data_IF_041759799673
#
_entry.id   IF_041759799673
#
_cell.length_a   1.000
_cell.length_b   1.000
_cell.length_c   1.000
_cell.angle_alpha   90.00
_cell.angle_beta   90.00
_cell.angle_gamma   90.00
#
_symmetry.space_group_name_H-M   'P 1'
#
loop_
_entity.id
_entity.type
_entity.pdbx_description
1 polymer ?
#
# COMPACT_ATOMS: atom_id res chain seq x y z
N UNK A 1 -6.54 -6.12 -6.57
CA UNK A 1 -6.67 -4.82 -6.84
C UNK A 1 -8.21 -5.09 -7.12
N UNK A 2 -9.16 -4.22 -6.90
CA UNK A 2 -10.71 -3.74 -7.10
C UNK A 2 -10.77 -3.69 -8.65
N UNK A 3 -11.79 -4.57 -9.41
CA UNK A 3 -12.47 -4.27 -10.73
C UNK A 3 -12.20 -2.82 -11.44
N UNK A 4 -11.63 -2.24 -12.14
CA UNK A 4 -12.12 -0.99 -12.07
C UNK A 4 -13.63 -0.74 -12.56
N UNK A 5 -13.51 -1.31 -13.26
CA UNK A 5 -16.29 -1.39 -13.74
C UNK A 5 -16.63 -1.70 -12.54
N UNK A 6 -15.92 -1.64 -10.97
CA UNK A 6 -16.97 -1.84 -10.00
C UNK A 6 -17.49 -0.54 -9.99
N UNK A 7 -19.20 -0.58 -9.35
CA UNK A 7 -19.99 0.66 -8.82
C UNK A 7 -18.82 1.81 -7.92
N UNK A 8 -18.98 2.67 -8.00
CA UNK A 8 -18.18 3.89 -7.23
C UNK A 8 -18.75 3.46 -5.54
N UNK A 9 -19.69 3.03 -5.09
CA UNK A 9 -19.81 2.73 -3.61
C UNK A 9 -19.12 1.94 -3.20
N UNK A 10 -18.52 0.50 -4.00
CA UNK A 10 -17.89 -0.61 -3.82
C UNK A 10 -16.09 0.34 -3.57
N UNK A 11 -15.86 0.81 -4.18
CA UNK A 11 -14.52 1.33 -4.54
C UNK A 11 -14.49 2.17 -2.88
N UNK A 12 -15.54 3.06 -3.14
CA UNK A 12 -15.19 4.05 -1.84
C UNK A 12 -15.49 2.96 -0.59
N UNK A 13 -16.28 2.67 -0.21
CA UNK A 13 -16.50 1.13 0.49
C UNK A 13 -14.91 0.58 0.78
N UNK A 14 -14.30 0.01 0.25
CA UNK A 14 -12.98 -0.56 -0.01
C UNK A 14 -11.97 0.24 0.67
N UNK A 15 -12.20 1.66 0.19
CA UNK A 15 -10.76 2.59 0.37
C UNK A 15 -11.16 2.60 2.05
N UNK A 16 -12.47 3.10 2.50
CA UNK A 16 -12.67 3.53 3.52
C UNK A 16 -12.51 2.13 4.77
N UNK A 17 -12.52 0.90 4.25
CA UNK A 17 -12.09 -0.24 5.22
C UNK A 17 -10.69 -0.26 5.22
N UNK A 18 -10.11 -0.26 4.50
CA UNK A 18 -8.50 -0.16 4.39
C UNK A 18 -8.40 0.31 4.70
N UNK A 19 -8.64 1.99 5.04
CA UNK A 19 -7.78 3.64 5.86
C UNK A 19 -8.40 3.24 6.99
N UNK A 20 -9.40 2.73 7.55
CA UNK A 20 -10.05 2.72 8.92
C UNK A 20 -8.82 1.48 9.47
N UNK A 21 -9.06 0.85 9.27
CA UNK A 21 -8.27 -0.73 9.74
C UNK A 21 -6.68 -0.43 9.69
N UNK A 22 -6.29 0.03 8.68
CA UNK A 22 -4.57 0.43 8.62
C UNK A 22 -4.74 1.66 9.97
N UNK A 23 -5.70 3.04 10.23
CA UNK A 23 -5.73 3.63 11.44
C UNK A 23 -5.72 3.00 12.84
N UNK A 24 -6.70 1.73 13.02
CA UNK A 24 -6.73 0.86 13.96
C UNK A 24 -5.07 0.03 14.24
N UNK A 25 -4.28 -0.33 13.12
CA UNK A 25 -3.20 -1.21 13.42
C UNK A 25 -2.06 -0.05 13.83
N UNK A 26 -2.00 0.56 12.96
CA UNK A 26 -0.91 1.80 13.05
C UNK A 26 -0.68 2.23 14.54
N UNK A 27 -2.02 2.85 15.16
CA UNK A 27 -1.90 3.08 16.12
C UNK A 27 -1.97 2.22 17.53
N UNK A 28 -2.40 1.13 17.08
CA UNK A 28 -2.16 0.35 18.20
C UNK A 28 -0.50 -0.20 18.52
N UNK A 29 0.72 -0.17 17.29
CA UNK A 29 1.47 -0.33 16.87
C UNK A 29 2.34 0.66 17.84
N UNK A 30 1.77 2.60 17.50
CA UNK A 30 2.29 3.49 18.34
C UNK A 30 1.89 3.10 19.65
N UNK A 31 0.87 3.01 20.44
CA UNK A 31 0.84 2.71 21.44
C UNK A 31 1.47 1.77 22.50
N UNK A 32 2.06 1.09 21.47
CA UNK A 32 2.97 0.11 22.50
C UNK A 32 4.19 0.50 22.34
N UNK A 33 4.85 1.76 21.24
CA UNK A 33 6.05 2.32 21.06
C UNK A 33 6.80 0.53 19.96
N UNK A 34 6.04 0.43 19.03
CA UNK A 34 6.38 -0.94 18.13
C UNK A 34 6.22 -0.17 16.74
N UNK A 35 7.09 -1.09 15.89
CA UNK A 35 6.09 -0.86 14.33
C UNK A 35 6.08 -2.47 13.92
N UNK A 36 5.25 -2.41 13.07
CA UNK A 36 4.70 -3.51 12.56
C UNK A 36 4.68 -4.78 12.80
N UNK A 37 4.21 -4.25 14.35
CA UNK A 37 3.47 -5.61 15.37
C UNK A 37 2.34 -5.92 15.15
N UNK A 38 1.25 -4.91 15.13
CA UNK A 38 -0.16 -4.84 14.33
C UNK A 38 -0.21 -4.97 12.97
N UNK A 39 0.65 -3.92 12.47
CA UNK A 39 0.00 -3.21 11.09
C UNK A 39 0.39 -4.50 10.11
N UNK A 40 0.21 -5.58 9.82
CA UNK A 40 0.67 -6.65 8.90
C UNK A 40 -1.08 -6.70 8.01
N UNK A 41 -0.61 -7.34 7.23
CA UNK A 41 -1.95 -8.23 6.42
C UNK A 41 -2.64 -9.32 7.28
N UNK A 42 -1.91 -10.21 7.64
CA UNK A 42 -2.94 -10.92 8.66
C UNK A 42 -3.53 -10.12 9.78
N UNK A 43 -3.19 -9.35 10.51
CA UNK A 43 -3.83 -8.42 11.42
C UNK A 43 -5.31 -7.61 10.83
N UNK A 44 -5.05 -7.19 9.15
CA UNK A 44 -5.84 -6.38 8.22
C UNK A 44 -7.13 -7.36 8.21
N UNK A 45 -6.40 -8.75 7.68
CA UNK A 45 -7.85 -10.08 7.73
C UNK A 45 -8.28 -10.35 9.04
N UNK A 46 -7.41 -10.05 9.84
CA UNK A 46 -8.10 -10.29 11.25
C UNK A 46 -9.39 -9.27 11.64
N UNK A 47 -9.25 -8.13 11.33
CA UNK A 47 -10.29 -7.06 11.48
C UNK A 47 -11.22 -7.10 10.59
N UNK A 48 -10.90 -7.55 9.04
CA UNK A 48 -11.71 -7.37 8.19
C UNK A 48 -12.54 -9.00 8.20
N UNK A 49 -12.14 -9.98 8.42
CA UNK A 49 -13.31 -11.09 8.40
C UNK A 49 -13.53 -11.17 9.98
N UNK A 50 -13.46 -10.77 10.84
CA UNK A 50 -13.51 -10.71 12.71
C UNK A 50 -13.76 -12.46 12.80
N UNK A 51 -12.78 -12.86 12.51
CA UNK A 51 -12.84 -14.12 12.93
C UNK A 51 -12.64 -14.54 14.57
N UNK A 52 -13.77 -15.64 14.94
CA UNK A 52 -13.93 -15.48 16.59
C UNK A 52 -13.29 -14.76 17.61
N UNK A 53 -14.22 -13.53 16.68
CA UNK A 53 -14.61 -11.91 17.65
C UNK A 53 -12.83 -11.24 17.88
N UNK A 54 -11.95 -11.51 17.27
CA UNK A 54 -10.25 -11.31 17.29
C UNK A 54 -10.65 -10.05 16.41
N UNK A 55 -11.35 -9.78 15.49
CA UNK A 55 -10.98 -8.51 14.72
C UNK A 55 -11.63 -7.10 16.11
N UNK A 56 -12.69 -7.40 16.43
CA UNK A 56 -13.04 -6.96 17.40
C UNK A 56 -12.64 -6.57 18.54
N UNK A 57 -11.88 -7.79 18.79
CA UNK A 57 -11.05 -7.37 20.45
C UNK A 57 -10.09 -6.34 19.96
N UNK A 58 -9.25 -6.15 18.94
CA UNK A 58 -8.47 -5.32 18.11
C UNK A 58 -9.12 -3.72 17.92
N UNK A 59 -10.07 -4.11 17.34
CA UNK A 59 -10.68 -2.54 17.46
C UNK A 59 -11.14 -1.86 18.83
N UNK A 60 -12.19 -2.49 19.46
CA UNK A 60 -12.50 -2.39 20.78
C UNK A 60 -11.49 -1.73 21.49
N UNK A 61 -10.05 -2.10 21.76
CA UNK A 61 -8.83 -2.46 22.23
C UNK A 61 -8.23 -0.46 21.78
N UNK A 62 -8.56 -0.29 20.09
CA UNK A 62 -8.01 0.76 19.85
C UNK A 62 -8.86 2.40 20.00
N UNK A 63 -10.45 1.68 20.30
CA UNK A 63 -11.35 2.46 20.70
C UNK A 63 -11.16 3.08 22.32
N UNK A 64 -10.01 2.80 22.86
CA UNK A 64 -9.97 2.74 24.30
C UNK A 64 -8.57 3.47 23.96
N UNK A 65 -7.57 3.41 23.05
CA UNK A 65 -6.27 4.49 23.05
C UNK A 65 -6.50 5.92 23.74
N UNK A 66 -6.22 5.81 24.56
CA UNK A 66 -5.81 7.92 24.53
C UNK A 66 -5.86 8.51 22.54
N UNK A 67 -5.91 9.23 22.48
CA UNK A 67 -5.55 9.96 21.66
C UNK A 67 -4.34 11.68 22.16
N UNK A 68 -3.23 11.66 21.78
CA UNK A 68 -2.12 13.22 21.54
C UNK A 68 -3.29 14.22 21.64
N UNK A 69 -4.06 14.05 20.74
CA UNK A 69 -5.17 15.16 21.10
C UNK A 69 -6.57 14.86 21.01
N UNK A 70 -7.79 15.90 21.67
CA UNK A 70 -9.21 15.28 21.87
C UNK A 70 -9.49 14.97 19.99
N UNK A 71 -9.52 15.56 19.63
CA UNK A 71 -9.42 14.54 17.84
C UNK A 71 -9.30 13.72 17.55
N UNK A 72 -8.28 13.43 18.05
CA UNK A 72 -7.75 11.99 17.57
C UNK A 72 -8.43 11.21 18.81
N UNK A 73 -8.77 11.16 19.62
CA UNK A 73 -9.45 10.61 20.46
C UNK A 73 -10.63 10.40 20.03
N UNK A 74 -11.56 11.11 19.56
CA UNK A 74 -12.56 11.46 19.26
C UNK A 74 -12.65 10.31 18.36
N UNK A 75 -11.89 10.78 17.32
CA UNK A 75 -11.86 9.79 15.78
C UNK A 75 -11.86 8.75 16.03
N UNK A 76 -10.80 7.94 17.17
CA UNK A 76 -10.63 6.63 17.30
C UNK A 76 -11.93 5.92 17.83
N UNK A 77 -12.55 6.88 18.85
CA UNK A 77 -14.11 6.57 18.92
C UNK A 77 -14.94 6.45 17.67
N UNK A 78 -14.76 7.36 17.23
CA UNK A 78 -15.73 6.93 15.88
C UNK A 78 -15.88 5.83 15.03
N UNK A 79 -14.41 5.67 14.49
CA UNK A 79 -14.17 4.18 14.14
C UNK A 79 -14.35 2.83 14.66
N UNK A 80 -13.87 2.82 16.28
CA UNK A 80 -14.23 2.02 16.74
C UNK A 80 -15.51 1.50 16.91
N UNK A 81 -16.57 2.90 16.96
CA UNK A 81 -18.02 2.63 16.93
C UNK A 81 -18.74 2.14 15.43
N UNK A 82 -18.11 2.41 14.60
CA UNK A 82 -18.34 2.67 13.18
C UNK A 82 -18.00 0.09 12.93
N UNK A 83 -16.88 0.46 13.42
CA UNK A 83 -16.59 -1.08 13.24
C UNK A 83 -17.82 -2.29 14.06
N UNK A 84 -18.09 -1.57 14.93
CA UNK A 84 -18.86 -2.35 16.46
C UNK A 84 -20.44 -2.51 16.19
N UNK A 85 -20.75 -1.30 15.06
CA UNK A 85 -22.21 -1.00 15.14
C UNK A 85 -22.63 -1.22 13.71
N UNK A 86 -21.81 -0.98 12.95
CA UNK A 86 -22.14 -1.08 11.29
C UNK A 86 -21.69 -2.66 10.65
N UNK A 87 -20.16 -2.38 10.69
CA UNK A 87 -19.78 -3.23 10.34
C UNK A 87 -19.64 -4.78 10.97
N UNK A 88 -19.80 -4.88 11.90
CA UNK A 88 -19.81 -6.76 12.97
C UNK A 88 -21.52 -6.50 13.70
N UNK A 89 -22.51 -5.69 12.59
CA UNK A 89 -23.02 -5.89 12.96
C UNK A 89 -24.04 -7.13 12.99
N UNK A 90 -24.83 -7.66 13.30
CA UNK A 90 -25.81 -8.50 12.89
C UNK A 90 -26.34 -8.51 11.64
N UNK A 91 -25.94 -9.28 10.29
CA UNK A 91 -26.66 -9.01 8.89
C UNK A 91 -25.95 -7.66 8.84
N UNK A 92 -25.11 -7.10 8.81
CA UNK A 92 -24.36 -6.11 8.57
C UNK A 92 -24.45 -5.99 6.34
N UNK A 93 -24.91 -4.95 5.91
CA UNK A 93 -24.71 -4.51 4.60
C UNK A 93 -23.58 -4.48 4.33
N UNK A 94 -23.17 -3.85 4.93
CA UNK A 94 -21.58 -2.93 5.04
C UNK A 94 -20.53 -4.32 5.05
N UNK A 95 -20.94 -5.13 5.89
CA UNK A 95 -19.65 -6.54 5.76
C UNK A 95 -20.11 -7.04 4.27
N UNK A 96 -21.05 -7.27 4.08
CA UNK A 96 -21.48 -8.15 2.96
C UNK A 96 -21.50 -7.27 1.59
N UNK A 97 -21.25 -6.59 1.22
CA UNK A 97 -20.52 -5.51 0.52
C UNK A 97 -19.31 -5.16 0.18
N UNK A 98 -18.45 -5.76 1.33
CA UNK A 98 -17.27 -5.37 1.25
C UNK A 98 -16.05 -6.90 1.28
N UNK A 99 -17.22 -8.16 0.66
CA UNK A 99 -16.51 -9.14 -0.05
C UNK A 99 -15.83 -9.32 -0.52
N UNK A 100 -15.99 -8.15 -1.74
CA UNK A 100 -14.33 -7.95 -2.29
C UNK A 100 -13.11 -7.20 -1.77
N UNK A 101 -13.23 -6.71 -1.38
CA UNK A 101 -11.61 -6.23 -0.75
C UNK A 101 -11.13 -7.51 0.63
N UNK A 102 -12.07 -8.14 1.23
CA UNK A 102 -11.93 -9.22 2.21
C UNK A 102 -11.39 -10.41 0.74
N UNK A 103 -11.69 -10.91 0.13
CA UNK A 103 -11.10 -11.85 -0.72
C UNK A 103 -10.01 -11.45 -1.26
N UNK A 104 -9.66 -10.34 -1.50
CA UNK A 104 -8.35 -10.06 -1.99
C UNK A 104 -6.74 -10.01 -0.98
N UNK A 105 -7.54 -9.66 0.40
CA UNK A 105 -6.66 -9.62 1.61
C UNK A 105 -6.14 -11.06 1.58
N UNK A 106 -7.30 -11.51 1.75
CA UNK A 106 -7.45 -13.16 1.89
C UNK A 106 -6.08 -13.95 1.01
N UNK A 107 -6.28 -13.70 -0.23
CA UNK A 107 -5.60 -14.05 -1.30
C UNK A 107 -4.18 -14.11 -1.15
N UNK A 108 -3.55 -12.53 -0.65
CA UNK A 108 -2.33 -11.97 -0.40
C UNK A 108 -2.06 -12.93 0.74
N UNK A 109 -2.42 -13.24 2.05
CA UNK A 109 -2.04 -13.67 2.95
C UNK A 109 -2.16 -15.98 2.81
N UNK A 110 -3.04 -16.25 1.99
CA UNK A 110 -2.66 -17.64 1.04
C UNK A 110 -1.73 -17.74 0.78
N UNK A 111 -0.81 -16.45 0.04
CA UNK A 111 0.09 -17.32 -0.95
C UNK A 111 1.36 -17.54 0.17
N UNK A 112 2.46 -18.20 -0.12
CA UNK A 112 3.33 -18.66 1.49
C UNK A 112 4.45 -17.52 1.18
N UNK A 113 5.09 -17.09 -0.05
CA UNK A 113 5.62 -16.24 -0.08
C UNK A 113 5.42 -14.80 -0.08
N UNK A 114 4.14 -14.35 0.19
CA UNK A 114 4.03 -12.76 0.02
C UNK A 114 3.61 -12.62 1.58
N UNK A 115 3.16 -14.00 2.25
CA UNK A 115 2.67 -14.13 3.84
C UNK A 115 4.29 -13.79 4.28
N UNK A 116 5.09 -14.42 4.18
CA UNK A 116 6.68 -14.46 4.71
C UNK A 116 6.94 -13.24 4.52
N UNK A 117 7.17 -12.29 3.13
CA UNK A 117 7.34 -10.72 2.95
C UNK A 117 6.26 -10.10 3.96
N UNK A 118 5.21 -10.04 4.06
CA UNK A 118 4.26 -8.86 4.20
C UNK A 118 4.03 -9.20 5.49
N UNK A 119 4.30 -10.20 6.42
CA UNK A 119 3.97 -9.91 7.74
C UNK A 119 5.18 -10.88 8.69
N UNK A 120 5.79 -9.81 8.72
CA UNK A 120 7.32 -10.34 9.61
C UNK A 120 6.39 -10.44 11.21
N UNK A 121 7.41 -11.96 11.38
CA UNK A 121 7.26 -12.22 12.91
C UNK A 121 7.60 -11.99 13.92
N UNK A 122 6.85 -10.67 14.53
CA UNK A 122 6.96 -9.89 15.03
C UNK A 122 8.06 -10.34 16.72
N UNK A 123 7.46 -11.37 17.07
CA UNK A 123 7.62 -12.23 18.33
C UNK A 123 8.97 -13.14 17.92
N UNK A 124 9.21 -13.21 17.11
CA UNK A 124 10.85 -13.73 16.57
C UNK A 124 11.70 -12.96 16.17
N UNK A 125 11.43 -11.68 16.40
CA UNK A 125 12.70 -10.63 16.64
C UNK A 125 12.46 -10.19 14.87
N UNK A 126 11.70 -10.88 14.19
CA UNK A 126 11.64 -10.55 12.62
C UNK A 126 10.74 -8.76 12.53
N UNK A 127 11.43 -7.97 11.55
CA UNK A 127 10.86 -6.76 11.51
C UNK A 127 11.13 -6.29 9.79
N UNK A 128 9.98 -5.69 9.43
CA UNK A 128 10.63 -5.06 8.00
C UNK A 128 11.78 -4.85 7.37
N UNK A 129 12.14 -5.67 6.93
CA UNK A 129 13.69 -5.41 6.44
C UNK A 129 14.17 -3.88 5.35
N UNK A 130 13.01 -3.59 4.86
CA UNK A 130 13.29 -2.34 3.74
C UNK A 130 12.17 -0.95 4.49
N UNK A 131 13.50 -0.28 4.91
CA UNK A 131 13.26 1.17 5.45
C UNK A 131 13.32 1.96 4.25
N UNK A 132 12.32 2.50 3.41
CA UNK A 132 12.89 3.39 2.04
C UNK A 132 13.09 4.93 2.34
N UNK A 133 12.88 5.21 3.65
CA UNK A 133 13.59 6.35 4.42
C UNK A 133 15.05 6.68 4.85
N UNK A 134 15.42 5.65 5.53
CA UNK A 134 16.48 5.21 5.64
C UNK A 134 17.58 5.20 4.44
N UNK A 135 16.77 4.23 3.74
CA UNK A 135 17.57 3.95 2.64
C UNK A 135 17.94 5.40 1.52
N UNK A 136 16.72 6.36 1.48
CA UNK A 136 16.83 7.34 0.72
C UNK A 136 17.77 8.00 1.11
N UNK A 137 18.06 8.21 2.24
CA UNK A 137 19.31 9.39 3.17
C UNK A 137 20.64 8.21 3.04
N UNK A 138 20.64 7.46 3.53
CA UNK A 138 22.34 6.26 3.91
C UNK A 138 22.45 6.09 2.89
N UNK A 139 21.51 5.94 1.79
CA UNK A 139 22.43 5.36 0.06
C UNK A 139 22.05 3.32 0.43
N UNK A 140 22.20 3.18 -0.46
CA UNK A 140 22.51 1.21 -0.78
C UNK A 140 22.24 1.10 -2.00
N UNK A 141 22.22 -0.19 -2.45
CA UNK A 141 21.37 -0.97 -3.42
C UNK A 141 20.28 -2.32 -3.00
N UNK A 142 19.14 -1.75 -3.52
CA UNK A 142 18.32 -2.81 -3.40
C UNK A 142 17.59 -3.46 -4.55
N UNK A 143 17.87 -4.48 -4.69
CA UNK A 143 17.35 -6.01 -5.90
C UNK A 143 16.28 -6.22 -5.36
N UNK A 144 15.11 -6.33 -6.26
CA UNK A 144 13.92 -6.54 -5.67
C UNK A 144 13.00 -7.48 -6.97
N UNK A 145 12.68 -8.94 -6.58
CA UNK A 145 12.87 -9.51 -7.30
C UNK A 145 10.77 -10.24 -7.08
N UNK A 146 10.03 -9.54 -8.00
CA UNK A 146 8.91 -9.64 -7.76
C UNK A 146 8.31 -11.20 -8.11
N UNK A 147 9.25 -12.27 -8.43
CA UNK A 147 9.23 -13.62 -9.35
C UNK A 147 7.61 -13.45 -10.12
N UNK A 148 7.49 -12.93 -11.18
CA UNK A 148 6.25 -12.16 -11.53
C UNK A 148 5.68 -13.85 -12.45
N UNK A 149 6.29 -14.56 -13.40
CA UNK A 149 6.74 -15.71 -13.96
C UNK A 149 5.86 -16.89 -13.25
N UNK A 150 6.16 -17.27 -11.38
CA UNK A 150 5.80 -17.52 -10.45
C UNK A 150 4.55 -17.39 -10.00
N UNK A 151 4.69 -16.30 -9.41
CA UNK A 151 3.68 -15.57 -8.93
C UNK A 151 2.46 -14.64 -9.38
N UNK A 152 2.55 -14.50 -10.70
CA UNK A 152 1.55 -13.96 -11.63
C UNK A 152 0.87 -12.65 -11.13
N UNK A 153 -0.57 -12.40 -10.59
CA UNK A 153 -0.91 -11.25 -10.41
C UNK A 153 -0.52 -10.75 -8.99
N UNK A 154 -0.33 -11.81 -8.22
CA UNK A 154 0.33 -11.40 -6.99
C UNK A 154 1.95 -10.62 -6.41
N UNK A 155 2.72 -11.25 -7.80
CA UNK A 155 4.02 -10.67 -8.38
C UNK A 155 4.09 -9.29 -8.57
N UNK A 156 2.68 -8.93 -9.79
CA UNK A 156 2.60 -7.47 -9.92
C UNK A 156 2.20 -6.98 -8.50
N UNK A 157 1.43 -7.39 -7.52
CA UNK A 157 0.84 -6.64 -6.50
C UNK A 157 2.07 -6.33 -5.47
N UNK A 158 2.43 -7.12 -5.71
CA UNK A 158 4.03 -7.07 -4.83
C UNK A 158 4.81 -5.80 -5.24
N UNK A 159 5.39 -6.03 -6.42
CA UNK A 159 5.55 -4.68 -7.03
C UNK A 159 5.38 -3.26 -7.03
N UNK A 160 3.65 -3.11 -7.01
CA UNK A 160 2.87 -2.42 -7.12
C UNK A 160 3.03 -1.74 -5.80
N UNK A 161 3.16 -2.44 -4.38
CA UNK A 161 3.07 -2.19 -3.10
C UNK A 161 4.55 -1.43 -3.12
N UNK A 162 5.33 -2.23 -3.52
CA UNK A 162 6.86 -1.56 -3.04
C UNK A 162 7.30 -0.13 -3.74
N UNK A 163 7.05 -0.07 -5.24
CA UNK A 163 6.74 1.10 -5.56
C UNK A 163 5.87 2.09 -5.06
N UNK A 164 4.86 1.85 -4.78
CA UNK A 164 4.40 2.99 -3.82
C UNK A 164 4.75 3.18 -2.62
N UNK A 165 5.31 2.22 -1.77
CA UNK A 165 5.80 2.73 -0.88
C UNK A 165 7.25 3.45 -1.05
N UNK A 166 8.04 3.35 -1.86
CA UNK A 166 8.78 4.02 -2.46
C UNK A 166 8.84 5.29 -2.78
N UNK A 167 7.42 5.47 -3.77
CA UNK A 167 7.02 7.32 -3.65
C UNK A 167 6.32 7.64 -2.52
N UNK A 168 5.78 7.25 -1.66
CA UNK A 168 5.17 7.81 -0.80
C UNK A 168 6.58 8.10 0.52
N UNK A 169 7.76 7.26 0.35
CA UNK A 169 9.22 7.37 1.08
C UNK A 169 9.77 9.43 0.57
N UNK A 170 9.67 9.11 -1.00
CA UNK A 170 10.33 10.03 -2.10
C UNK A 170 9.64 11.59 -1.37
N UNK A 171 8.01 11.46 -1.61
CA UNK A 171 7.55 12.82 -1.48
C UNK A 171 7.53 13.24 -0.07
N UNK A 172 7.80 12.28 1.00
CA UNK A 172 8.04 12.96 2.79
C UNK A 172 9.76 13.07 3.23
N UNK A 173 10.05 12.93 1.68
CA UNK A 173 11.60 13.26 2.07
C UNK A 173 12.35 14.53 2.58
N UNK A 174 12.71 15.38 3.50
CA UNK A 174 12.92 16.08 4.12
C UNK A 174 13.96 16.32 2.95
N UNK A 175 14.24 18.09 2.95
CA UNK A 175 15.17 19.36 2.56
C UNK A 175 14.73 19.20 1.10
N UNK A 176 15.99 19.78 0.07
CA UNK A 176 15.68 20.45 -1.13
C UNK A 176 16.34 19.79 -2.55
N UNK A 177 16.45 19.87 -3.45
CA UNK A 177 17.26 19.36 -4.85
C UNK A 177 18.28 19.61 -4.23
N UNK A 178 19.05 20.51 -4.04
CA UNK A 178 20.48 20.59 -3.56
C UNK A 178 21.43 19.38 -2.80
N UNK A 179 20.30 19.52 -1.42
CA UNK A 179 20.85 18.34 -0.43
C UNK A 179 20.67 17.11 -0.55
N UNK A 180 19.71 16.92 -0.96
CA UNK A 180 19.04 15.45 -1.18
C UNK A 180 20.16 14.63 -1.66
N UNK A 181 20.06 13.12 -1.56
CA UNK A 181 21.10 12.44 -2.32
C UNK A 181 20.30 11.86 -3.04
N UNK A 182 20.96 11.91 -4.12
CA UNK A 182 20.84 10.93 -5.63
C UNK A 182 20.10 9.90 -5.71
N UNK A 183 19.06 9.61 -6.05
CA UNK A 183 18.30 7.99 -6.00
C UNK A 183 18.36 7.69 -7.60
N UNK A 184 18.60 6.12 -7.92
CA UNK A 184 18.25 6.04 -9.13
C UNK A 184 17.33 4.46 -8.75
N UNK A 185 15.91 4.47 -9.24
CA UNK A 185 14.87 3.94 -10.04
C UNK A 185 14.73 3.19 -10.89
N UNK A 186 15.20 1.51 -10.79
CA UNK A 186 15.31 0.89 -12.25
C UNK A 186 14.35 -0.44 -12.39
N UNK A 187 13.10 -0.23 -13.27
CA UNK A 187 12.48 -0.94 -13.03
C UNK A 187 12.16 -1.31 -14.93
N UNK A 188 12.63 -2.84 -14.89
CA UNK A 188 12.33 -3.60 -16.12
C UNK A 188 10.67 -4.07 -15.96
N UNK A 189 10.43 -4.62 -16.76
CA UNK A 189 9.14 -5.06 -17.55
C UNK A 189 7.98 -3.47 -16.95
N UNK A 190 7.92 -2.71 -17.09
CA UNK A 190 7.65 -1.48 -16.62
C UNK A 190 5.89 -1.55 -16.62
N UNK A 191 5.53 -2.09 -18.12
CA UNK A 191 4.37 -1.88 -18.36
C UNK A 191 3.39 -2.65 -17.24
N UNK A 192 4.20 -3.81 -16.49
CA UNK A 192 3.52 -4.57 -15.67
C UNK A 192 3.35 -3.93 -14.51
N UNK A 193 4.52 -2.74 -14.07
CA UNK A 193 3.80 -2.06 -12.48
C UNK A 193 3.42 -0.72 -13.05
N UNK A 194 3.24 -0.37 -14.35
CA UNK A 194 2.40 1.04 -15.13
C UNK A 194 1.43 1.55 -14.25
N UNK A 195 0.84 2.22 -13.39
CA UNK A 195 0.06 2.92 -12.70
C UNK A 195 -0.24 4.55 -13.12
N UNK A 196 -1.48 4.99 -13.34
CA UNK A 196 -1.33 6.63 -13.30
C UNK A 196 -1.11 7.11 -12.06
N UNK A 197 -1.10 6.23 -10.80
CA UNK A 197 -0.08 7.20 -9.16
C UNK A 197 1.34 7.13 -9.64
N UNK A 198 1.67 5.98 -10.50
CA UNK A 198 3.46 6.63 -11.04
C UNK A 198 3.43 7.90 -11.45
N UNK A 199 2.39 8.18 -12.06
CA UNK A 199 2.55 9.57 -13.48
C UNK A 199 3.43 10.79 -11.76
N UNK A 200 3.26 11.09 -11.18
CA UNK A 200 3.80 11.48 -10.23
C UNK A 200 4.74 11.44 -10.12
N UNK A 201 5.88 10.37 -9.70
CA UNK A 201 6.71 10.45 -9.90
C UNK A 201 7.67 10.54 -10.90
N UNK A 202 7.45 10.64 -11.90
CA UNK A 202 8.48 10.81 -13.76
C UNK A 202 7.58 12.77 -13.37
N UNK A 203 6.90 12.84 -13.21
CA UNK A 203 6.42 14.43 -13.38
C UNK A 203 7.06 15.39 -11.98
N UNK A 204 7.35 14.30 -10.85
CA UNK A 204 8.18 15.75 -9.68
C UNK A 204 9.23 14.99 -9.17
N UNK A 205 9.49 13.99 -9.81
CA UNK A 205 10.70 12.79 -9.11
C UNK A 205 12.44 13.84 -9.52
N UNK A 206 12.46 14.68 -10.00
CA UNK A 206 13.39 15.82 -10.48
C UNK A 206 13.72 16.49 -8.62
N UNK A 207 12.96 16.83 -8.50
CA UNK A 207 12.62 17.78 -7.09
C UNK A 207 12.80 17.25 -6.33
N UNK A 208 12.65 15.95 -5.95
CA UNK A 208 12.98 14.94 -5.03
C UNK A 208 14.80 14.10 -5.29
N UNK A 209 15.14 14.57 -6.12
CA UNK A 209 16.30 13.82 -6.72
C UNK A 209 16.04 12.71 -7.03
N UNK A 210 15.08 12.11 -7.61
CA UNK A 210 14.88 10.30 -8.34
C UNK A 210 15.15 10.55 -9.49
N UNK A 211 15.85 9.27 -10.36
CA UNK A 211 15.86 9.66 -11.78
C UNK A 211 15.50 8.03 -11.76
N UNK A 212 13.83 8.00 -12.88
CA UNK A 212 13.27 6.76 -13.13
C UNK A 212 14.01 6.40 -14.59
N UNK A 213 14.80 5.07 -14.69
CA UNK A 213 14.60 4.45 -15.84
C UNK A 213 13.90 3.14 -15.99
N UNK A 214 13.57 3.39 -16.90
CA UNK A 214 12.01 2.18 -17.27
C UNK A 214 12.18 1.37 -18.55
N UNK A 215 12.40 0.00 -18.54
CA UNK A 215 12.58 -0.78 -19.61
C UNK A 215 11.39 -1.55 -20.12
N UNK A 216 10.84 -1.35 -21.20
CA UNK A 216 9.61 -1.82 -21.99
C UNK A 216 10.03 -2.62 -23.03
N UNK A 217 9.10 -3.12 -23.31
CA UNK A 217 9.31 -4.03 -24.61
C UNK A 217 8.53 -3.19 -26.00
N UNK A 218 7.62 -2.60 -25.41
CA UNK A 218 6.61 -1.56 -26.38
C UNK A 218 5.91 -0.46 -25.83
N UNK A 219 5.66 0.46 -26.25
CA UNK A 219 4.90 1.55 -25.87
C UNK A 219 3.55 1.34 -25.32
N UNK A 220 3.12 0.99 -26.44
CA UNK A 220 1.52 0.65 -26.59
C UNK A 220 1.52 -0.51 -25.15
N UNK A 221 2.33 -1.53 -25.04
CA UNK A 221 1.63 -1.89 -23.57
C UNK A 221 1.70 -0.83 -22.06
N UNK A 222 2.07 0.27 -22.61
CA UNK A 222 2.32 0.99 -21.12
C UNK A 222 0.68 1.70 -21.59
N UNK A 223 0.05 1.44 -22.08
CA UNK A 223 -1.28 2.17 -22.46
C UNK A 223 -2.35 1.36 -21.36
N UNK A 224 -1.98 -0.29 -21.54
CA UNK A 224 -2.81 -1.26 -20.78
C UNK A 224 -2.69 -0.90 -19.10
N UNK A 225 -1.60 -0.34 -18.57
CA UNK A 225 -1.29 0.17 -17.09
C UNK A 225 -2.24 1.74 -16.84
N UNK A 226 -2.49 2.62 -17.59
CA UNK A 226 -2.94 3.92 -18.05
C UNK A 226 -4.67 3.34 -18.08
N UNK A 227 -5.59 2.24 -17.74
CA UNK A 227 -6.47 2.16 -18.08
C UNK A 227 -7.30 2.76 -19.21
N UNK A 228 -8.25 3.88 -18.25
CA UNK A 228 -9.48 4.49 -19.62
C UNK A 228 -8.44 5.48 -20.41
N UNK A 229 -7.72 6.28 -19.90
CA UNK A 229 -6.79 7.22 -20.16
C UNK A 229 -5.24 6.79 -20.56
N UNK A 230 -5.14 5.52 -21.00
CA UNK A 230 -3.79 4.56 -21.30
C UNK A 230 -3.34 5.49 -22.49
N UNK A 231 -3.43 6.20 -23.43
CA UNK A 231 -3.00 6.69 -24.32
C UNK A 231 -2.73 8.47 -23.64
N UNK A 232 -3.24 9.16 -22.93
CA UNK A 232 -2.43 9.99 -21.93
C UNK A 232 -1.51 9.80 -21.27
N UNK A 233 -1.50 8.44 -20.45
CA UNK A 233 -0.51 7.65 -19.73
C UNK A 233 0.71 7.74 -20.78
N UNK A 234 0.97 7.07 -21.83
CA UNK A 234 1.75 6.84 -22.90
C UNK A 234 2.31 8.30 -23.10
N UNK A 235 1.59 9.39 -23.80
CA UNK A 235 1.99 10.57 -23.75
C UNK A 235 2.86 10.86 -22.87
N UNK A 236 2.25 10.76 -21.17
CA UNK A 236 2.52 11.74 -20.13
C UNK A 236 4.08 10.75 -19.79
N UNK A 237 4.50 9.89 -19.95
CA UNK A 237 5.46 8.97 -19.84
C UNK A 237 6.87 9.11 -20.96
N UNK A 238 5.97 9.21 -22.10
CA UNK A 238 6.87 9.56 -23.43
C UNK A 238 7.62 11.15 -23.09
N UNK A 239 6.90 12.18 -22.80
CA UNK A 239 7.15 13.16 -22.32
C UNK A 239 8.16 13.57 -21.27
N UNK A 240 7.88 12.91 -19.59
CA UNK A 240 8.67 13.30 -19.22
C UNK A 240 10.00 12.04 -19.14
N UNK A 241 10.35 11.19 -19.97
CA UNK A 241 11.34 10.14 -20.53
C UNK A 241 12.12 11.10 -21.31
N UNK A 242 13.24 11.49 -20.85
CA UNK A 242 13.97 12.58 -21.75
C UNK A 242 15.13 11.50 -22.83
N UNK A 243 15.29 10.67 -22.06
CA UNK A 243 16.21 9.59 -22.98
C UNK A 243 15.44 8.36 -23.52
N UNK A 244 15.28 8.38 -24.57
CA UNK A 244 14.40 7.49 -25.26
C UNK A 244 15.73 6.44 -26.19
N UNK A 245 16.06 5.29 -25.57
CA UNK A 245 17.22 4.24 -26.16
C UNK A 245 16.47 2.96 -27.09
#
# INVERSE_FOLDING_TARGET
MLNPDSPQYFKDLSEQLVRYTLKVLKRLDKSEGVDGKYATFINMNTVLQNPNQDGRKLVTRFGQLKGETDAEQKENADIASWFINEYYAERSKVYENSSGIRAQVSKVIANRYLRGILNPDFDKGQRNQIDFDEHLEKGGVICICTAQGMMRDLGKFLGYFIILQLQSAVFRRPGNEDNRRAHFLYIDEFQTYSTPGFSDMLTQGRSYRVASHLATQARAQIAMGGGRDGKNFVELVSTNARNLI
#
